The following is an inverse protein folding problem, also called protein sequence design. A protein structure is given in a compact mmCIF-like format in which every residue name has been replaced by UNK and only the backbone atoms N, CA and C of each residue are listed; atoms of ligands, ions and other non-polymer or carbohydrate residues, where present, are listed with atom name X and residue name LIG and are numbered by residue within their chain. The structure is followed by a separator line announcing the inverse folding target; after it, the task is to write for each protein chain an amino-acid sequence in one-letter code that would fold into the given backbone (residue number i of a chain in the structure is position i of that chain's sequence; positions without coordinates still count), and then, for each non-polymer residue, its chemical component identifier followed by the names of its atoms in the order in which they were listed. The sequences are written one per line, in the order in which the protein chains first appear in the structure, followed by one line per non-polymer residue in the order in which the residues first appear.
data_IF_239100006479
#
_entry.id   IF_239100006479
#
_cell.length_a   1.000
_cell.length_b   1.000
_cell.length_c   1.000
_cell.angle_alpha   90.00
_cell.angle_beta   90.00
_cell.angle_gamma   90.00
#
_symmetry.space_group_name_H-M   'P 1'
#
loop_
_entity.id
_entity.type
_entity.pdbx_description
1 polymer ?
#
# COMPACT_ATOMS: atom_id res chain seq x y z
N UNK A 1 5.13 7.02 -3.23
CA UNK A 1 4.85 6.44 -4.44
C UNK A 1 3.84 7.83 -4.99
N UNK A 2 4.35 8.14 -5.84
CA UNK A 2 3.13 8.96 -6.75
C UNK A 2 1.70 8.17 -7.31
N UNK A 3 1.17 8.68 -7.89
CA UNK A 3 -0.70 8.51 -7.77
C UNK A 3 -0.33 7.98 -9.61
N UNK A 4 0.54 8.46 -10.18
CA UNK A 4 0.97 8.37 -11.78
C UNK A 4 1.61 7.37 -12.08
N UNK A 5 2.70 6.93 -10.75
CA UNK A 5 3.69 5.80 -11.32
C UNK A 5 2.61 4.33 -11.16
N UNK A 6 1.99 4.88 -9.81
CA UNK A 6 0.72 3.21 -9.65
C UNK A 6 0.11 3.19 -10.63
N UNK A 7 -0.52 4.27 -11.47
CA UNK A 7 -1.75 4.37 -12.83
C UNK A 7 -0.80 2.96 -13.58
N UNK A 8 0.35 3.53 -13.82
CA UNK A 8 0.87 2.69 -14.93
C UNK A 8 1.53 1.31 -14.89
N UNK A 9 1.50 0.84 -13.40
CA UNK A 9 1.40 -0.22 -13.49
C UNK A 9 0.17 -1.84 -13.84
N UNK A 10 0.44 -2.95 -13.79
CA UNK A 10 -0.38 -3.84 -14.16
C UNK A 10 -0.94 -4.31 -12.90
N UNK A 11 -2.29 -4.63 -13.09
CA UNK A 11 -3.47 -5.66 -11.48
C UNK A 11 -2.50 -5.97 -11.22
N UNK A 12 -1.72 -7.24 -11.62
CA UNK A 12 -0.83 -8.07 -10.92
C UNK A 12 0.15 -7.45 -10.08
N UNK A 13 0.93 -6.48 -10.79
CA UNK A 13 1.88 -5.79 -10.14
C UNK A 13 1.37 -4.65 -8.59
N UNK A 14 0.20 -4.08 -8.95
CA UNK A 14 -0.15 -3.59 -8.18
C UNK A 14 -0.54 -4.72 -6.42
N UNK A 15 -1.04 -5.43 -6.97
CA UNK A 15 -1.51 -6.52 -5.87
C UNK A 15 -0.46 -6.98 -5.53
N UNK A 16 0.47 -7.49 -5.91
CA UNK A 16 2.12 -7.57 -5.33
C UNK A 16 2.31 -6.64 -4.40
N UNK A 17 2.67 -5.25 -5.56
CA UNK A 17 2.70 -4.17 -4.51
C UNK A 17 2.25 -4.10 -3.02
N UNK A 18 0.85 -4.23 -3.01
CA UNK A 18 -0.24 -4.36 -1.51
C UNK A 18 -0.01 -5.43 -0.56
N UNK A 19 0.41 -6.31 -1.21
CA UNK A 19 0.72 -7.45 0.20
C UNK A 19 2.53 -6.98 0.28
N UNK A 20 2.99 -6.27 -0.24
CA UNK A 20 4.70 -6.30 0.22
C UNK A 20 4.27 -4.71 1.39
N UNK A 21 3.43 -4.09 0.68
CA UNK A 21 3.48 -3.31 2.01
C UNK A 21 2.38 -3.03 3.05
N UNK A 22 1.34 -3.93 3.38
CA UNK A 22 0.91 -5.13 4.44
C UNK A 22 1.34 -5.74 4.94
N UNK A 23 2.76 -6.50 4.64
CA UNK A 23 3.54 -7.23 4.80
C UNK A 23 4.82 -6.07 6.11
N UNK A 24 5.42 -5.23 5.34
CA UNK A 24 5.73 -4.23 5.92
C UNK A 24 5.18 -3.31 7.13
N UNK A 25 4.06 -3.45 7.29
CA UNK A 25 3.20 -2.70 8.22
C UNK A 25 3.46 -3.64 8.77
N UNK A 26 2.94 -4.92 8.99
CA UNK A 26 3.14 -5.98 10.05
C UNK A 26 4.56 -5.72 11.05
N UNK A 27 5.30 -6.20 10.15
CA UNK A 27 6.74 -5.90 10.50
C UNK A 27 6.65 -5.04 11.47
N UNK A 28 6.34 -3.37 10.53
CA UNK A 28 6.96 -2.62 11.86
C UNK A 28 5.83 -2.42 13.03
N UNK A 29 4.66 -2.78 12.96
CA UNK A 29 3.96 -3.49 14.56
C UNK A 29 4.46 -4.41 14.62
N UNK A 30 4.97 -4.83 14.74
CA UNK A 30 5.95 -5.90 15.54
C UNK A 30 6.88 -5.67 16.53
N UNK A 31 7.62 -4.86 14.94
CA UNK A 31 9.09 -4.00 15.64
C UNK A 31 8.36 -3.07 16.75
N UNK A 32 7.45 -2.29 16.91
CA UNK A 32 6.50 -1.21 17.57
C UNK A 32 6.51 -2.00 18.78
N UNK A 33 6.04 -3.20 19.15
CA UNK A 33 5.79 -3.83 19.95
C UNK A 33 6.90 -4.60 20.95
N UNK A 34 7.98 -4.57 20.38
CA UNK A 34 9.08 -5.41 20.69
C UNK A 34 9.93 -4.12 21.45
N UNK A 35 9.45 -2.47 21.77
CA UNK A 35 10.34 -1.29 22.06
C UNK A 35 11.26 -1.00 20.89
N UNK A 36 11.33 -1.31 19.92
CA UNK A 36 11.92 -0.77 18.71
C UNK A 36 10.90 0.48 18.52
N UNK A 37 11.83 1.72 17.75
CA UNK A 37 11.75 2.83 17.06
C UNK A 37 11.30 2.44 15.99
N UNK A 38 9.86 2.72 15.88
CA UNK A 38 9.64 2.61 14.51
C UNK A 38 8.86 4.02 14.21
N UNK A 39 9.13 5.15 12.92
CA UNK A 39 8.59 6.27 12.79
C UNK A 39 7.45 6.38 12.41
N UNK A 40 6.06 6.98 13.19
CA UNK A 40 4.53 7.40 12.96
C UNK A 40 4.42 7.69 11.41
N UNK A 41 5.61 8.69 10.68
CA UNK A 41 5.52 8.96 9.70
C UNK A 41 5.54 7.63 8.95
N UNK A 42 6.26 6.93 9.25
CA UNK A 42 6.39 5.79 8.15
C UNK A 42 5.38 5.07 8.02
N UNK A 43 4.66 4.92 9.59
CA UNK A 43 3.09 4.04 9.22
C UNK A 43 2.21 5.14 8.49
N UNK A 44 2.22 6.30 8.34
CA UNK A 44 1.57 7.21 7.72
C UNK A 44 2.15 6.89 5.89
N UNK A 45 3.03 6.58 6.09
CA UNK A 45 3.52 6.85 4.56
C UNK A 45 3.11 5.42 4.12
N UNK A 46 3.07 4.41 4.90
CA UNK A 46 2.67 2.80 4.15
C UNK A 46 1.66 2.73 4.29
N UNK A 47 0.28 3.21 5.36
CA UNK A 47 -1.19 3.30 4.92
C UNK A 47 -1.21 4.31 3.84
N UNK A 48 -0.59 5.32 3.44
CA UNK A 48 -1.49 6.38 2.05
C UNK A 48 -1.03 5.51 1.02
N UNK A 49 0.11 4.81 0.97
CA UNK A 49 0.38 4.11 -0.12
C UNK A 49 -0.21 2.96 -0.50
N UNK A 50 -0.78 1.86 0.16
CA UNK A 50 -2.03 1.35 0.45
C UNK A 50 -3.32 1.33 0.32
N UNK A 51 -3.42 2.79 0.97
CA UNK A 51 -5.03 3.41 0.28
C UNK A 51 -5.13 3.63 -0.76
N UNK A 52 -3.96 4.42 -1.52
CA UNK A 52 -3.32 4.92 -3.04
C UNK A 52 -4.12 3.37 -3.66
N UNK A 53 -3.29 2.29 -3.90
CA UNK A 53 -3.17 1.65 -4.52
C UNK A 53 -4.57 0.96 -4.17
N UNK A 54 -5.41 0.75 -2.77
CA UNK A 54 -6.85 0.04 -3.13
C UNK A 54 -7.76 1.20 -4.35
N UNK A 55 -7.29 2.73 -4.28
CA UNK A 55 -8.39 3.56 -5.09
C UNK A 55 -8.21 3.35 -5.99
N UNK A 56 -6.89 2.86 -6.64
CA UNK A 56 -6.80 2.63 -8.15
C UNK A 56 -7.43 1.24 -8.60
N UNK A 57 -7.21 0.23 -7.83
CA UNK A 57 -7.66 -1.77 -7.85
C UNK A 57 -9.30 -1.14 -7.99
N UNK A 58 -10.07 -0.01 -6.93
CA UNK A 58 -11.52 0.27 -7.35
C UNK A 58 -11.72 0.60 -8.20
N UNK A 59 -10.53 1.77 -8.92
CA UNK A 59 -11.48 2.15 -10.22
C UNK A 59 -11.37 1.45 -11.44
N UNK A 60 -10.80 0.99 -11.40
CA UNK A 60 -10.14 -0.24 -12.69
C UNK A 60 -11.29 -0.95 -12.64
N UNK A 61 -11.87 -1.57 -11.37
CA UNK A 61 -12.86 -2.53 -11.31
C UNK A 61 -14.53 -2.14 -11.58
N UNK A 62 -14.19 -0.76 -11.32
CA UNK A 62 -15.66 -0.03 -11.63
C UNK A 62 -15.95 -0.03 -13.10
N UNK A 63 -14.94 0.60 -13.67
CA UNK A 63 -14.36 0.70 -15.42
C UNK A 63 -14.53 -0.84 -15.56
N UNK A 64 -14.01 -1.53 -15.81
CA UNK A 64 -14.44 -2.91 -16.07
C UNK A 64 -16.19 -3.47 -15.73
N UNK A 65 -16.10 -3.18 -15.25
CA UNK A 65 -18.37 -3.23 -14.50
C UNK A 65 -18.84 -2.79 -16.07
N UNK A 66 -18.81 -1.42 -16.38
CA UNK A 66 -19.45 -0.66 -17.17
C UNK A 66 -19.95 -1.84 -18.56
#
# INVERSE_FOLDING_TARGET
MKASELKDKSNEDLLQLEKDLRDQLIRMRVSQATSRRVSTAMFSTVRRDIARIKTIQAQRTAAAAK
#
